data_IF_626796502693
#
_entry.id   IF_626796502693
#
_cell.length_a   1.000
_cell.length_b   1.000
_cell.length_c   1.000
_cell.angle_alpha   90.00
_cell.angle_beta   90.00
_cell.angle_gamma   90.00
#
_symmetry.space_group_name_H-M   'P 1'
#
loop_
_entity.id
_entity.type
_entity.pdbx_description
1 polymer ?
#
# COMPACT_ATOMS: atom_id res chain seq x y z
N UNK A 1 -61.06 11.10 19.41
CA UNK A 1 -61.20 12.57 19.99
C UNK A 1 -60.27 12.96 18.41
N UNK A 2 -60.47 14.08 18.01
CA UNK A 2 -61.02 15.44 18.38
C UNK A 2 -59.46 15.66 18.95
N UNK A 3 -59.12 16.67 18.36
CA UNK A 3 -58.84 17.75 17.24
C UNK A 3 -57.31 18.54 17.74
N UNK A 4 -57.75 19.30 16.06
CA UNK A 4 -56.51 20.29 16.36
C UNK A 4 -56.26 21.24 17.09
N UNK A 5 -54.83 21.61 17.22
CA UNK A 5 -54.65 23.22 17.44
C UNK A 5 -53.55 24.23 18.08
N UNK A 6 -52.51 24.50 17.16
CA UNK A 6 -52.16 26.17 17.75
C UNK A 6 -50.99 26.35 18.67
N UNK A 7 -50.21 27.42 17.96
CA UNK A 7 -49.20 28.21 18.20
C UNK A 7 -48.92 29.06 19.11
N UNK A 8 -47.88 29.41 19.56
CA UNK A 8 -47.87 30.70 20.70
C UNK A 8 -46.47 31.29 20.11
N UNK A 9 -46.42 32.51 19.23
CA UNK A 9 -45.17 32.78 19.14
C UNK A 9 -45.49 34.59 19.89
N UNK A 10 -44.19 34.98 20.93
CA UNK A 10 -44.12 36.41 21.48
C UNK A 10 -42.64 36.66 21.37
N UNK A 11 -41.65 36.89 20.81
CA UNK A 11 -41.66 38.18 20.48
C UNK A 11 -40.51 39.09 21.65
N UNK A 12 -39.58 40.01 20.96
CA UNK A 12 -38.90 40.94 21.93
C UNK A 12 -37.67 40.60 22.87
N UNK A 13 -36.80 41.67 22.51
CA UNK A 13 -36.37 42.58 23.27
C UNK A 13 -35.30 43.37 22.43
N UNK A 14 -35.12 44.35 22.28
CA UNK A 14 -34.58 45.74 21.99
C UNK A 14 -32.76 45.97 22.56
N UNK A 15 -31.99 46.35 21.59
CA UNK A 15 -31.06 47.11 22.70
C UNK A 15 -30.15 48.31 21.34
N UNK A 16 -31.03 49.50 21.24
CA UNK A 16 -30.29 50.73 21.01
C UNK A 16 -28.83 51.06 21.50
N UNK A 17 -27.98 51.67 21.20
CA UNK A 17 -27.77 52.83 20.25
C UNK A 17 -26.25 52.89 20.65
N UNK A 18 -25.38 53.68 19.68
CA UNK A 18 -25.06 55.12 19.71
C UNK A 18 -24.25 55.77 18.50
N UNK A 19 -24.58 56.80 17.68
CA UNK A 19 -23.76 56.72 16.56
C UNK A 19 -22.72 58.33 16.73
N UNK A 20 -21.65 58.38 16.86
CA UNK A 20 -21.10 59.70 16.70
C UNK A 20 -20.24 59.84 15.04
N UNK A 21 -20.47 61.62 14.55
CA UNK A 21 -20.66 61.64 13.54
C UNK A 21 -19.01 62.20 13.50
N UNK A 22 -18.64 62.71 12.58
CA UNK A 22 -17.85 63.66 11.69
C UNK A 22 -16.53 63.33 10.38
N UNK A 23 -17.03 63.77 8.87
CA UNK A 23 -17.47 64.87 8.29
C UNK A 23 -15.74 65.26 7.57
N UNK A 24 -16.16 65.30 6.51
CA UNK A 24 -14.96 65.51 5.39
C UNK A 24 -15.08 64.94 4.02
N UNK A 25 -15.11 66.15 3.12
CA UNK A 25 -14.90 66.11 1.94
C UNK A 25 -14.11 66.65 1.38
N UNK A 26 -13.20 65.87 0.63
CA UNK A 26 -12.19 66.52 -0.53
C UNK A 26 -12.73 65.49 -1.94
N UNK A 27 -13.11 65.91 -2.93
CA UNK A 27 -13.00 65.66 -4.45
C UNK A 27 -11.33 66.12 -5.12
N UNK A 28 -10.95 65.28 -5.64
CA UNK A 28 -9.88 65.45 -6.67
C UNK A 28 -9.80 64.93 -7.42
N UNK A 29 -9.11 65.06 -8.57
CA UNK A 29 -9.38 64.57 -9.97
C UNK A 29 -8.39 63.60 -10.75
N UNK A 30 -9.33 62.70 -11.69
CA UNK A 30 -8.77 61.37 -12.60
C UNK A 30 -7.14 61.56 -12.99
N UNK A 31 -6.54 60.33 -12.80
CA UNK A 31 -5.97 59.55 -13.79
C UNK A 31 -5.85 57.68 -13.52
N UNK A 32 -6.41 57.91 -15.02
CA UNK A 32 -6.30 56.23 -15.02
C UNK A 32 -6.16 54.84 -13.90
N UNK A 33 -6.76 53.89 -14.77
CA UNK A 33 -6.92 52.89 -15.50
C UNK A 33 -8.02 52.43 -15.03
N UNK A 34 -9.28 52.28 -16.55
CA UNK A 34 -10.25 50.73 -16.01
C UNK A 34 -10.08 49.45 -15.24
N UNK A 35 -10.88 48.82 -15.16
CA UNK A 35 -12.68 48.43 -15.30
C UNK A 35 -12.65 47.93 -13.94
N UNK A 36 -14.31 48.26 -13.40
CA UNK A 36 -14.98 47.70 -13.13
C UNK A 36 -15.21 46.48 -12.27
N UNK A 37 -15.05 46.40 -10.56
CA UNK A 37 -15.87 45.51 -10.16
C UNK A 37 -16.97 45.96 -9.73
N UNK A 38 -18.28 45.23 -10.53
CA UNK A 38 -19.39 45.32 -9.73
C UNK A 38 -20.35 44.04 -10.64
N UNK A 39 -20.59 43.35 -9.29
CA UNK A 39 -22.25 42.68 -9.08
C UNK A 39 -22.76 42.22 -10.61
N UNK A 40 -23.21 41.24 -10.66
CA UNK A 40 -24.55 40.12 -11.01
C UNK A 40 -24.58 38.96 -10.01
N UNK A 41 -26.04 39.37 -9.38
CA UNK A 41 -26.67 38.23 -8.88
C UNK A 41 -28.11 37.91 -9.83
N UNK A 42 -27.99 36.66 -10.50
CA UNK A 42 -29.13 36.04 -10.63
C UNK A 42 -29.33 34.77 -11.83
N UNK A 43 -29.04 33.63 -11.50
CA UNK A 43 -29.93 32.49 -12.21
C UNK A 43 -29.35 32.06 -13.44
N UNK A 44 -28.73 30.75 -13.77
CA UNK A 44 -29.90 29.82 -14.26
C UNK A 44 -29.32 28.42 -14.85
N UNK A 45 -29.08 27.47 -14.51
CA UNK A 45 -29.55 26.08 -15.12
C UNK A 45 -28.60 25.63 -16.36
N UNK A 46 -27.99 24.67 -16.27
CA UNK A 46 -27.57 23.46 -16.99
C UNK A 46 -26.34 22.65 -16.48
N UNK A 47 -26.50 21.45 -16.50
CA UNK A 47 -25.08 20.49 -15.96
C UNK A 47 -23.92 20.30 -16.85
N UNK A 48 -23.21 20.78 -16.31
CA UNK A 48 -21.57 20.47 -16.33
C UNK A 48 -21.45 19.00 -15.70
N UNK A 49 -22.10 18.32 -16.93
CA UNK A 49 -21.89 17.03 -17.79
C UNK A 49 -20.02 17.10 -17.08
N UNK A 50 -19.12 16.55 -15.99
CA UNK A 50 -18.01 16.23 -16.00
C UNK A 50 -18.02 14.51 -16.52
N UNK A 51 -17.83 14.94 -17.68
CA UNK A 51 -16.92 13.32 -18.62
C UNK A 51 -16.61 12.62 -17.33
N UNK A 52 -17.58 11.88 -17.45
CA UNK A 52 -16.65 10.62 -17.17
C UNK A 52 -16.29 9.96 -17.85
N UNK A 53 -14.67 10.83 -18.31
CA UNK A 53 -13.50 10.54 -19.48
C UNK A 53 -13.14 8.82 -18.10
N UNK A 54 -13.47 7.79 -19.10
CA UNK A 54 -12.81 6.51 -19.08
C UNK A 54 -11.59 7.03 -18.74
N UNK A 55 -11.50 7.02 -17.18
CA UNK A 55 -9.86 6.67 -16.68
C UNK A 55 -9.67 5.03 -16.85
N UNK A 56 -8.91 4.90 -17.66
CA UNK A 56 -8.46 3.55 -17.84
C UNK A 56 -7.99 3.31 -16.12
N UNK A 57 -8.67 2.84 -15.21
CA UNK A 57 -8.30 2.20 -13.83
C UNK A 57 -6.96 1.23 -14.92
N UNK A 58 -5.79 1.87 -14.24
CA UNK A 58 -4.88 1.04 -14.67
C UNK A 58 -4.84 -0.01 -13.14
N UNK A 59 -5.00 -1.30 -13.69
CA UNK A 59 -5.03 -2.73 -13.15
C UNK A 59 -4.40 -2.81 -11.91
N UNK A 60 -4.22 -2.95 -11.00
CA UNK A 60 -3.09 -2.69 -9.80
C UNK A 60 -2.89 -4.21 -9.72
N UNK A 61 -1.47 -4.35 -10.16
CA UNK A 61 -0.78 -5.54 -10.13
C UNK A 61 -0.73 -5.40 -8.93
N UNK A 62 -1.58 -7.13 -8.56
CA UNK A 62 -1.04 -8.03 -7.28
C UNK A 62 -0.14 -9.27 -7.72
N UNK A 63 0.32 -9.35 -8.92
CA UNK A 63 1.57 -10.84 -8.71
C UNK A 63 2.11 -10.86 -8.53
N UNK A 64 3.01 -9.91 -7.39
CA UNK A 64 3.96 -9.94 -6.03
C UNK A 64 3.75 -10.32 -5.21
N UNK A 65 2.23 -9.53 -4.26
CA UNK A 65 1.85 -9.75 -3.36
C UNK A 65 1.61 -11.17 -3.39
N UNK A 66 0.61 -11.56 -4.51
CA UNK A 66 0.12 -13.21 -4.08
C UNK A 66 1.74 -13.81 -4.04
N UNK A 67 2.93 -13.34 -4.59
CA UNK A 67 3.60 -14.91 -5.02
C UNK A 67 4.34 -14.56 -3.40
N UNK A 68 4.28 -13.61 -2.55
CA UNK A 68 4.65 -13.58 -1.19
C UNK A 68 4.38 -13.67 0.02
N UNK A 69 2.26 -14.14 -0.65
CA UNK A 69 1.71 -14.59 0.11
C UNK A 69 1.81 -16.35 0.18
N UNK A 70 1.64 -16.89 -1.01
CA UNK A 70 2.00 -17.90 -1.45
C UNK A 70 3.67 -18.67 -0.36
N UNK A 71 4.81 -17.79 -0.66
CA UNK A 71 5.78 -18.22 -0.33
C UNK A 71 5.43 -18.16 1.57
N UNK A 72 5.08 -17.45 1.79
CA UNK A 72 4.88 -17.45 3.30
C UNK A 72 4.65 -18.22 3.91
N UNK A 73 3.11 -18.93 3.43
CA UNK A 73 2.00 -20.05 3.79
C UNK A 73 3.38 -21.63 4.09
N UNK A 74 4.26 -21.49 3.53
CA UNK A 74 5.00 -22.76 4.10
C UNK A 74 6.01 -22.71 5.29
N UNK A 75 6.47 -21.59 5.26
CA UNK A 75 6.48 -21.51 7.16
C UNK A 75 5.30 -21.71 8.22
N UNK A 76 3.96 -21.52 8.15
CA UNK A 76 3.09 -21.55 9.04
C UNK A 76 2.97 -22.81 9.55
N UNK A 77 3.51 -23.99 8.55
CA UNK A 77 4.01 -25.30 8.86
C UNK A 77 4.55 -25.71 9.58
N UNK A 78 5.91 -24.84 9.98
CA UNK A 78 6.76 -25.22 10.77
C UNK A 78 7.18 -24.74 11.95
N UNK A 79 5.58 -25.04 12.88
CA UNK A 79 5.68 -24.65 14.53
C UNK A 79 6.68 -25.34 15.42
N UNK A 80 7.88 -26.46 15.21
CA UNK A 80 8.78 -26.89 15.72
C UNK A 80 10.13 -26.14 15.86
N UNK A 81 10.30 -25.14 14.08
CA UNK A 81 11.93 -24.57 13.95
C UNK A 81 10.88 -22.50 14.17
N UNK A 82 10.01 -22.10 14.50
CA UNK A 82 9.78 -21.24 14.88
C UNK A 82 9.44 -20.75 16.11
N UNK A 83 9.36 -19.31 16.45
CA UNK A 83 8.54 -19.44 17.72
C UNK A 83 7.06 -19.07 17.48
N UNK A 84 6.38 -19.19 17.98
CA UNK A 84 5.00 -19.21 17.94
C UNK A 84 4.48 -17.45 17.87
N UNK A 85 5.23 -16.65 18.42
CA UNK A 85 4.63 -15.41 18.32
C UNK A 85 5.63 -14.50 17.41
N UNK A 86 6.26 -15.34 16.31
CA UNK A 86 6.96 -14.78 15.35
C UNK A 86 6.04 -15.47 13.66
N UNK A 87 5.88 -16.41 14.11
CA UNK A 87 4.55 -17.49 13.40
C UNK A 87 3.40 -16.37 13.40
N UNK A 88 2.72 -16.24 14.41
CA UNK A 88 1.26 -15.34 14.49
C UNK A 88 1.66 -13.89 14.00
N UNK A 89 2.72 -13.54 14.14
CA UNK A 89 2.88 -12.44 13.13
C UNK A 89 2.97 -12.17 11.42
N UNK A 90 4.03 -13.44 11.42
CA UNK A 90 3.24 -13.74 9.62
C UNK A 90 2.24 -14.11 9.04
N UNK A 91 1.31 -14.80 10.14
CA UNK A 91 0.51 -15.13 9.72
C UNK A 91 -0.93 -13.87 9.40
N UNK A 92 -0.58 -12.94 10.55
CA UNK A 92 -1.03 -11.76 10.32
C UNK A 92 -1.14 -10.90 9.24
N UNK A 93 0.36 -10.21 8.72
CA UNK A 93 1.06 -10.25 7.80
C UNK A 93 0.36 -10.64 6.31
N UNK A 94 -0.01 -12.01 6.56
CA UNK A 94 -0.54 -12.69 5.37
C UNK A 94 -2.23 -12.56 4.80
N UNK A 95 -2.81 -12.38 6.36
CA UNK A 95 -3.94 -12.13 6.57
C UNK A 95 -4.19 -10.14 5.78
N UNK A 96 -3.36 -9.57 5.81
CA UNK A 96 -3.20 -8.61 5.34
C UNK A 96 -2.99 -8.08 3.84
N UNK A 97 -2.25 -9.46 3.64
CA UNK A 97 -2.05 -9.46 2.17
C UNK A 97 -3.21 -9.69 1.33
N UNK A 98 -4.16 -11.13 1.71
CA UNK A 98 -4.67 -11.74 1.44
C UNK A 98 -6.30 -10.86 1.01
N UNK A 99 -6.43 -9.73 2.36
CA UNK A 99 -7.62 -8.71 2.07
C UNK A 99 -6.82 -8.09 0.78
N UNK A 100 -5.38 -7.39 0.85
CA UNK A 100 -5.18 -6.70 -0.39
C UNK A 100 -5.54 -6.92 -1.45
N UNK A 101 -5.03 -8.47 -1.74
CA UNK A 101 -5.75 -9.48 -2.59
C UNK A 101 -7.01 -9.52 -3.56
N UNK A 102 -7.98 -9.24 -2.57
CA UNK A 102 -9.47 -9.59 -2.64
C UNK A 102 -9.73 -8.23 -3.07
N UNK A 103 -9.46 -7.07 -2.22
CA UNK A 103 -9.75 -5.75 -2.57
C UNK A 103 -9.78 -5.23 -3.84
N UNK A 104 -10.92 -4.81 -4.51
CA UNK A 104 -11.14 -4.21 -5.89
C UNK A 104 -10.60 -2.24 -5.66
N UNK A 105 -10.55 -1.85 -4.83
CA UNK A 105 -10.30 -0.41 -4.61
C UNK A 105 -8.52 -0.52 -3.27
N UNK A 106 -7.92 -1.26 -3.93
CA UNK A 106 -6.56 -1.03 -2.78
C UNK A 106 -5.35 -0.20 -3.81
N UNK A 107 -4.69 0.29 -3.43
CA UNK A 107 -3.97 1.21 -4.14
C UNK A 107 -2.57 0.43 -4.72
N UNK A 108 -1.71 0.74 -5.79
CA UNK A 108 -0.82 -0.05 -5.66
C UNK A 108 -0.07 0.40 -4.38
N UNK A 109 -0.14 1.43 -3.83
CA UNK A 109 1.17 1.83 -2.56
C UNK A 109 1.04 0.79 -1.85
N UNK A 110 -0.48 0.43 -1.72
CA UNK A 110 -1.02 -0.61 -0.25
C UNK A 110 -0.24 -2.24 -0.70
N UNK A 111 -0.26 -2.61 -1.61
CA UNK A 111 0.01 -3.68 -2.67
C UNK A 111 1.21 -3.82 -2.08
N UNK A 112 2.08 -2.78 -2.55
CA UNK A 112 3.66 -2.85 -2.35
C UNK A 112 4.04 -2.80 -0.84
N UNK A 113 3.11 -1.99 0.11
CA UNK A 113 3.57 -2.28 1.25
C UNK A 113 3.10 -3.36 2.05
N UNK A 114 2.11 -3.84 1.82
CA UNK A 114 2.01 -5.20 2.21
C UNK A 114 2.87 -6.32 1.34
N UNK A 115 2.97 -6.20 0.58
CA UNK A 115 4.54 -7.02 0.09
C UNK A 115 5.79 -7.28 0.74
N UNK A 116 6.03 -6.42 0.99
CA UNK A 116 7.16 -5.76 2.20
C UNK A 116 6.97 -5.93 3.22
N UNK A 117 5.83 -5.69 3.71
CA UNK A 117 5.55 -6.30 5.66
C UNK A 117 6.20 -8.04 5.72
N UNK A 118 5.24 -8.61 4.35
CA UNK A 118 5.52 -10.18 4.90
C UNK A 118 6.69 -10.30 4.22
N UNK A 119 7.56 -9.74 3.46
CA UNK A 119 9.14 -10.28 3.34
C UNK A 119 10.10 -10.12 4.71
N UNK A 120 9.17 -8.83 4.78
CA UNK A 120 9.79 -8.71 6.09
C UNK A 120 9.78 -9.31 7.54
N UNK A 121 8.30 -10.11 7.75
CA UNK A 121 7.80 -10.85 8.82
C UNK A 121 8.61 -11.89 8.26
N UNK A 122 9.20 -13.06 7.07
CA UNK A 122 9.69 -13.96 6.82
C UNK A 122 11.09 -13.81 7.17
N UNK A 123 11.65 -12.70 7.28
CA UNK A 123 13.28 -12.67 7.08
C UNK A 123 13.24 -12.16 9.26
N UNK A 124 12.23 -11.62 9.47
CA UNK A 124 12.59 -11.72 10.77
C UNK A 124 11.75 -12.71 11.64
N UNK A 125 11.54 -13.69 10.91
CA UNK A 125 11.00 -15.04 11.98
C UNK A 125 12.18 -15.69 13.09
N UNK A 126 11.95 -15.79 14.30
CA UNK A 126 13.09 -16.27 15.27
C UNK A 126 12.58 -17.95 15.52
N UNK A 127 13.75 -18.26 15.92
CA UNK A 127 13.96 -19.59 15.85
C UNK A 127 13.05 -20.22 16.82
N UNK A 128 12.13 -21.46 17.49
CA UNK A 128 11.72 -21.79 18.63
C UNK A 128 13.10 -21.75 19.52
N UNK A 129 12.46 -21.18 20.47
CA UNK A 129 13.93 -21.79 21.86
C UNK A 129 13.81 -23.03 22.38
N UNK A 130 13.18 -23.53 21.85
CA UNK A 130 13.13 -24.94 21.75
C UNK A 130 14.42 -26.53 20.38
N UNK A 131 14.97 -25.82 19.51
CA UNK A 131 15.25 -26.14 18.75
C UNK A 131 16.74 -25.70 18.51
N UNK A 132 17.82 -26.70 18.76
CA UNK A 132 19.11 -26.16 18.07
C UNK A 132 18.89 -26.27 16.33
N UNK A 133 17.94 -27.13 15.79
CA UNK A 133 18.23 -27.52 14.56
C UNK A 133 17.90 -26.55 13.70
N UNK A 134 18.79 -25.85 12.58
CA UNK A 134 17.80 -25.30 11.66
C UNK A 134 17.59 -25.70 10.44
N UNK A 135 16.19 -25.53 9.83
CA UNK A 135 15.07 -25.92 9.09
C UNK A 135 15.99 -24.94 7.70
N UNK A 136 16.16 -25.67 6.60
CA UNK A 136 16.99 -25.73 5.09
C UNK A 136 15.42 -25.72 4.10
N UNK A 137 14.18 -26.07 4.78
CA UNK A 137 13.45 -26.78 3.74
C UNK A 137 12.69 -25.63 2.76
N UNK A 138 12.28 -24.69 3.41
CA UNK A 138 11.98 -23.35 2.54
C UNK A 138 12.65 -22.90 1.52
N UNK A 139 14.26 -22.83 2.06
CA UNK A 139 15.07 -22.66 1.32
C UNK A 139 15.71 -23.00 0.28
N UNK A 140 15.62 -24.98 0.27
CA UNK A 140 15.52 -25.89 -0.76
C UNK A 140 14.46 -25.44 -2.00
N UNK A 141 13.32 -24.75 -1.33
CA UNK A 141 11.69 -24.89 -2.12
C UNK A 141 11.97 -23.75 -3.32
N UNK A 142 12.50 -22.69 -2.38
CA UNK A 142 12.96 -21.13 -3.21
C UNK A 142 13.93 -21.43 -4.43
N UNK A 143 15.21 -22.48 -4.52
CA UNK A 143 16.44 -22.42 -4.88
C UNK A 143 15.85 -23.08 -6.27
N UNK A 144 14.99 -24.56 -5.72
CA UNK A 144 14.52 -25.08 -7.43
C UNK A 144 13.63 -24.30 -7.97
N UNK A 145 12.82 -23.68 -7.64
CA UNK A 145 11.64 -22.99 -7.68
C UNK A 145 12.64 -21.89 -8.86
N UNK A 146 13.33 -21.00 -8.79
CA UNK A 146 14.06 -19.70 -8.62
C UNK A 146 15.03 -19.92 -10.03
N UNK A 147 15.65 -21.99 -10.11
CA UNK A 147 16.62 -22.35 -11.27
C UNK A 147 15.12 -22.82 -12.58
N UNK A 148 13.76 -22.68 -12.14
CA UNK A 148 13.39 -22.32 -13.25
C UNK A 148 12.59 -21.42 -13.52
N UNK A 149 12.95 -20.19 -13.53
CA UNK A 149 12.93 -18.87 -13.84
C UNK A 149 14.75 -18.40 -14.45
N UNK A 150 15.70 -19.51 -13.82
CA UNK A 150 16.69 -19.20 -15.06
C UNK A 150 16.85 -19.76 -15.79
N UNK A 151 16.11 -20.60 -16.29
CA UNK A 151 15.64 -21.23 -17.47
C UNK A 151 15.19 -20.43 -18.84
N UNK A 152 14.52 -18.97 -18.75
CA UNK A 152 13.12 -18.30 -19.21
C UNK A 152 14.32 -17.34 -19.64
N UNK A 153 15.59 -17.60 -20.24
CA UNK A 153 16.46 -16.54 -20.81
C UNK A 153 15.70 -15.63 -22.12
N UNK A 154 14.40 -16.12 -22.84
CA UNK A 154 13.50 -15.69 -23.88
C UNK A 154 12.62 -14.59 -23.25
N UNK A 155 12.40 -14.72 -21.55
CA UNK A 155 11.21 -14.06 -21.46
C UNK A 155 11.68 -12.73 -20.31
N UNK A 156 12.84 -12.63 -19.47
CA UNK A 156 13.50 -11.47 -18.99
C UNK A 156 14.62 -11.77 -19.03
N UNK A 157 15.32 -10.26 -18.83
CA UNK A 157 16.39 -9.64 -19.13
C UNK A 157 17.73 -9.96 -18.33
N UNK A 158 18.52 -9.93 -18.89
CA UNK A 158 19.93 -10.50 -19.05
C UNK A 158 20.63 -10.30 -17.49
N UNK A 159 20.23 -8.82 -16.82
CA UNK A 159 20.80 -8.24 -15.61
C UNK A 159 19.91 -8.84 -14.50
N UNK A 160 17.97 -8.93 -14.72
CA UNK A 160 17.41 -9.29 -13.58
C UNK A 160 17.86 -11.10 -13.56
N UNK A 161 17.70 -11.43 -14.49
CA UNK A 161 18.17 -13.25 -14.39
C UNK A 161 19.82 -13.45 -13.57
N UNK A 162 20.92 -12.34 -13.89
CA UNK A 162 21.99 -12.56 -13.42
C UNK A 162 21.67 -12.11 -11.52
N UNK A 163 20.69 -11.00 -11.47
CA UNK A 163 20.50 -10.88 -9.92
C UNK A 163 20.06 -11.91 -9.28
N UNK A 164 19.21 -12.81 -10.07
CA UNK A 164 18.47 -13.92 -9.16
C UNK A 164 19.07 -14.95 -9.39
N UNK A 165 20.28 -15.39 -10.10
CA UNK A 165 21.65 -16.38 -10.19
C UNK A 165 22.19 -16.25 -8.73
N UNK A 166 22.53 -15.06 -8.76
CA UNK A 166 23.51 -14.93 -7.63
C UNK A 166 22.80 -14.67 -6.55
N UNK A 167 21.30 -14.49 -5.93
CA UNK A 167 20.67 -15.19 -4.67
C UNK A 167 20.91 -16.59 -4.81
N UNK A 168 20.90 -17.42 -5.99
CA UNK A 168 20.77 -18.49 -5.69
C UNK A 168 21.56 -19.36 -5.22
N UNK A 169 23.35 -18.91 -5.75
CA UNK A 169 23.94 -18.92 -5.36
C UNK A 169 24.31 -19.30 -3.59
N UNK A 170 24.03 -17.81 -3.64
CA UNK A 170 24.28 -17.27 -2.19
C UNK A 170 23.40 -18.41 -1.39
N UNK A 171 21.68 -18.66 -1.58
CA UNK A 171 20.78 -19.96 -1.19
C UNK A 171 21.72 -21.42 -0.90
N UNK A 172 22.70 -21.37 -2.22
CA UNK A 172 22.93 -22.57 -2.40
C UNK A 172 24.32 -23.28 -1.47
N UNK A 173 25.06 -21.81 -1.37
CA UNK A 173 25.87 -21.61 -0.17
C UNK A 173 25.34 -22.39 1.20
N UNK A 174 24.42 -21.44 1.52
CA UNK A 174 24.14 -21.68 3.15
C UNK A 174 23.53 -23.03 3.12
N UNK A 175 22.76 -23.87 2.31
CA UNK A 175 21.96 -25.31 1.89
C UNK A 175 23.03 -26.06 2.26
N UNK A 176 24.70 -25.95 1.98
CA UNK A 176 25.69 -26.90 1.81
C UNK A 176 26.69 -26.43 3.53
N UNK A 177 26.02 -25.32 3.92
CA UNK A 177 26.70 -24.98 5.24
C UNK A 177 26.10 -25.69 6.33
N UNK A 178 26.92 -26.15 7.43
CA UNK A 178 26.68 -26.76 8.39
C UNK A 178 26.73 -25.67 10.02
N UNK A 179 27.39 -24.52 9.64
CA UNK A 179 27.02 -23.41 10.66
C UNK A 179 26.13 -22.25 9.96
N UNK A 180 25.31 -22.24 9.35
CA UNK A 180 24.12 -21.44 8.86
C UNK A 180 23.46 -21.49 9.67
N UNK A 181 23.01 -20.11 10.01
CA UNK A 181 21.65 -20.09 11.24
C UNK A 181 20.35 -19.27 10.94
N UNK A 182 19.76 -19.78 11.45
CA UNK A 182 18.26 -19.80 10.90
C UNK A 182 17.72 -18.79 10.51
N UNK A 183 18.64 -17.25 10.82
CA UNK A 183 18.47 -16.31 10.08
C UNK A 183 18.91 -15.68 8.94
N UNK A 184 20.25 -16.45 8.36
CA UNK A 184 20.91 -16.47 7.23
C UNK A 184 20.04 -17.45 6.51
N UNK A 185 19.34 -18.58 6.98
CA UNK A 185 18.10 -19.23 5.68
C UNK A 185 17.29 -18.55 5.45
N UNK A 186 16.41 -18.14 6.51
CA UNK A 186 15.45 -17.20 5.77
C UNK A 186 15.75 -15.69 4.78
N UNK A 187 17.16 -15.18 5.58
CA UNK A 187 17.09 -14.05 4.71
C UNK A 187 17.81 -14.57 3.09
N UNK A 188 18.15 -15.12 3.16
CA UNK A 188 18.83 -16.25 1.66
C UNK A 188 17.19 -16.35 1.19
N UNK A 189 16.51 -17.17 1.76
CA UNK A 189 15.05 -17.11 1.61
C UNK A 189 14.29 -16.45 0.63
N UNK A 190 14.16 -15.51 1.63
CA UNK A 190 13.28 -13.70 1.00
C UNK A 190 14.15 -13.54 0.42
N UNK A 191 15.42 -13.52 -0.08
CA UNK A 191 16.30 -12.42 -0.93
C UNK A 191 15.89 -12.88 -2.18
N UNK A 192 15.92 -14.53 -2.55
CA UNK A 192 15.19 -15.32 -3.68
C UNK A 192 13.87 -15.01 -4.12
N UNK A 193 13.23 -14.69 -3.00
CA UNK A 193 11.81 -14.27 -3.44
C UNK A 193 11.95 -13.00 -3.94
N UNK A 194 12.44 -11.96 -3.05
CA UNK A 194 12.61 -10.88 -4.14
C UNK A 194 13.23 -10.48 -4.93
N UNK A 195 14.47 -11.73 -5.38
CA UNK A 195 14.74 -11.16 -6.70
C UNK A 195 13.77 -11.96 -7.87
N UNK A 196 13.20 -13.33 -7.41
CA UNK A 196 11.90 -13.16 -8.63
C UNK A 196 10.81 -12.29 -8.99
N UNK A 197 10.61 -11.94 -7.42
CA UNK A 197 9.93 -10.27 -7.69
C UNK A 197 10.46 -9.39 -8.58
N UNK A 198 11.98 -8.99 -8.75
CA UNK A 198 12.27 -8.45 -9.48
C UNK A 198 12.86 -8.13 -10.77
N UNK A 199 12.31 -9.83 -11.16
CA UNK A 199 12.49 -10.06 -13.04
C UNK A 199 11.97 -9.09 -13.84
N UNK A 200 12.76 -8.40 -14.59
CA UNK A 200 12.38 -8.03 -15.91
C UNK A 200 12.30 -8.18 -17.41
N UNK A 201 11.27 -8.21 -17.80
CA UNK A 201 10.99 -8.76 -19.02
C UNK A 201 12.03 -8.31 -19.83
N UNK A 202 12.44 -9.28 -20.53
CA UNK A 202 13.37 -9.15 -22.17
C UNK A 202 13.13 -7.86 -22.91
N UNK A 203 14.13 -6.57 -23.08
CA UNK A 203 13.73 -5.59 -24.51
C UNK A 203 13.97 -6.08 -25.29
#
# INVERSE_FOLDING_TARGET
>A
MKGERYMKSVNLFLGAATIALLGGWTQSTNADTSQQNTAIKTSQVAPQQKTVSDQKVDKVDKSALQLDVNGAQSYLKQTDYYSKTSLDNLEKKMELGNAGLRSDTVSQQDINNKSRDIINAVRDLKPSPNTGKVDKSVLQTYVYGAQNYLKQTGYYSKASLENLEKKVELGNADLRSDTVSQKQVNSAASGILNAVRQLEPQE
#
